data_IF_746252397811
#
_entry.id   IF_746252397811
#
_cell.length_a   1.000
_cell.length_b   1.000
_cell.length_c   1.000
_cell.angle_alpha   90.00
_cell.angle_beta   90.00
_cell.angle_gamma   90.00
#
_symmetry.space_group_name_H-M   'P 1'
#
loop_
_entity.id
_entity.type
_entity.pdbx_description
1 polymer ?
#
# COMPACT_ATOMS: atom_id res chain seq x y z
N UNK A 1 -27.32 1.37 -46.32
CA UNK A 1 -27.73 3.06 -46.19
C UNK A 1 -27.76 3.15 -45.20
N UNK A 2 -27.15 3.42 -44.55
CA UNK A 2 -27.01 4.38 -42.74
C UNK A 2 -28.59 5.30 -42.67
N UNK A 3 -29.18 4.95 -41.93
CA UNK A 3 -30.06 5.88 -41.41
C UNK A 3 -29.92 6.99 -41.33
N UNK A 4 -31.44 7.89 -41.42
CA UNK A 4 -30.71 9.10 -40.92
C UNK A 4 -30.46 9.54 -39.45
N UNK A 5 -31.62 9.20 -38.52
CA UNK A 5 -31.37 8.32 -37.46
C UNK A 5 -30.00 8.27 -36.50
N UNK A 6 -29.22 7.40 -37.59
CA UNK A 6 -27.78 7.20 -37.03
C UNK A 6 -26.89 8.04 -37.46
N UNK A 7 -27.34 8.96 -38.41
CA UNK A 7 -25.81 10.04 -38.65
C UNK A 7 -26.66 11.43 -37.47
N UNK A 8 -27.85 11.27 -37.11
CA UNK A 8 -28.27 12.65 -35.72
C UNK A 8 -27.71 12.16 -34.95
N UNK A 9 -27.32 10.63 -34.42
CA UNK A 9 -27.01 10.77 -32.98
C UNK A 9 -25.15 10.77 -33.08
N UNK A 10 -24.03 10.20 -33.78
CA UNK A 10 -23.33 10.42 -34.03
C UNK A 10 -22.93 11.89 -34.18
N UNK A 11 -23.31 12.96 -35.36
CA UNK A 11 -23.49 14.52 -34.94
C UNK A 11 -23.83 15.21 -33.33
N UNK A 12 -24.82 14.64 -32.82
CA UNK A 12 -24.74 15.16 -31.75
C UNK A 12 -23.76 14.71 -30.57
N UNK A 13 -23.29 13.11 -30.97
CA UNK A 13 -22.29 12.79 -29.69
C UNK A 13 -21.35 13.38 -29.84
N UNK A 14 -20.75 13.56 -31.33
CA UNK A 14 -19.08 14.27 -31.59
C UNK A 14 -19.77 16.15 -31.18
N UNK A 15 -20.59 16.62 -31.08
CA UNK A 15 -21.06 17.99 -30.35
C UNK A 15 -20.91 18.19 -29.14
N UNK A 16 -21.34 17.10 -28.63
CA UNK A 16 -21.58 17.05 -27.02
C UNK A 16 -20.23 16.54 -26.26
N UNK A 17 -19.55 15.90 -26.86
CA UNK A 17 -18.11 15.31 -26.55
C UNK A 17 -16.97 16.78 -26.77
N UNK A 18 -17.23 17.21 -27.85
CA UNK A 18 -16.29 19.08 -28.29
C UNK A 18 -16.73 19.90 -27.70
N UNK A 19 -17.88 19.61 -27.03
CA UNK A 19 -18.64 20.58 -25.71
C UNK A 19 -17.88 20.51 -24.08
N UNK A 20 -18.22 18.68 -24.15
CA UNK A 20 -17.39 18.93 -22.84
C UNK A 20 -15.73 18.99 -22.62
N UNK A 21 -15.09 18.95 -23.63
CA UNK A 21 -13.99 18.62 -23.50
C UNK A 21 -13.79 20.39 -23.97
N UNK A 22 -14.31 21.54 -24.41
CA UNK A 22 -14.06 23.01 -23.97
C UNK A 22 -14.48 23.28 -22.88
N UNK A 23 -15.15 22.71 -21.49
CA UNK A 23 -15.48 22.81 -20.45
C UNK A 23 -16.90 23.77 -20.48
N UNK A 24 -17.40 23.87 -21.40
CA UNK A 24 -19.33 23.50 -21.32
C UNK A 24 -19.97 23.01 -20.83
N UNK A 25 -20.85 22.96 -19.91
CA UNK A 25 -21.41 22.21 -19.21
C UNK A 25 -22.73 21.57 -20.58
N UNK A 26 -22.81 19.74 -19.93
CA UNK A 26 -23.59 19.08 -20.75
C UNK A 26 -25.23 19.28 -20.33
N UNK A 27 -25.36 20.23 -19.12
CA UNK A 27 -26.98 20.42 -18.96
C UNK A 27 -27.89 20.93 -19.69
N UNK A 28 -27.44 21.75 -20.81
CA UNK A 28 -28.15 22.41 -21.72
C UNK A 28 -28.97 21.01 -22.74
N UNK A 29 -28.53 19.77 -22.94
CA UNK A 29 -28.54 19.33 -23.85
C UNK A 29 -29.98 18.10 -23.42
N UNK A 30 -30.04 18.17 -22.10
CA UNK A 30 -31.01 17.62 -21.01
C UNK A 30 -32.06 18.35 -21.34
N UNK A 31 -32.37 20.00 -21.51
CA UNK A 31 -33.20 20.50 -21.38
C UNK A 31 -33.91 20.46 -22.81
N UNK A 32 -32.67 20.56 -23.66
CA UNK A 32 -32.99 21.13 -25.47
C UNK A 32 -33.26 19.99 -25.72
N UNK A 33 -33.23 19.17 -25.91
CA UNK A 33 -33.45 17.65 -26.95
C UNK A 33 -34.31 16.81 -26.54
N UNK A 34 -35.22 16.84 -27.71
CA UNK A 34 -35.87 15.88 -27.91
C UNK A 34 -35.42 14.51 -28.11
N UNK A 35 -34.35 14.30 -27.19
CA UNK A 35 -33.30 12.94 -27.64
C UNK A 35 -34.06 11.90 -26.60
N UNK A 36 -33.98 10.02 -27.54
CA UNK A 36 -34.29 9.41 -26.67
C UNK A 36 -33.56 9.01 -25.57
N UNK A 37 -34.42 8.64 -24.04
CA UNK A 37 -33.84 8.76 -22.71
C UNK A 37 -32.49 8.00 -22.82
N UNK A 38 -32.23 6.69 -23.83
CA UNK A 38 -31.19 5.88 -24.19
C UNK A 38 -29.52 7.35 -23.42
N UNK A 39 -29.90 8.23 -24.89
CA UNK A 39 -28.94 9.41 -25.05
C UNK A 39 -28.86 10.27 -23.51
N UNK A 40 -29.70 10.35 -22.80
CA UNK A 40 -29.57 11.29 -21.84
C UNK A 40 -28.61 10.43 -20.98
N UNK A 41 -29.01 9.21 -20.67
CA UNK A 41 -28.06 8.28 -19.87
C UNK A 41 -26.53 8.23 -20.36
N UNK A 42 -26.57 8.23 -21.57
CA UNK A 42 -25.08 8.27 -21.98
C UNK A 42 -23.81 9.68 -21.99
N UNK A 43 -24.79 10.48 -22.28
CA UNK A 43 -24.27 12.04 -21.80
C UNK A 43 -23.98 12.00 -20.65
N UNK A 44 -25.26 11.84 -19.13
CA UNK A 44 -24.26 11.89 -17.97
C UNK A 44 -23.58 10.65 -17.82
N UNK A 45 -23.09 9.45 -18.37
CA UNK A 45 -21.87 8.63 -18.02
C UNK A 45 -20.15 9.54 -18.40
N UNK A 46 -20.77 10.37 -20.11
CA UNK A 46 -19.91 11.24 -20.57
C UNK A 46 -18.92 11.64 -19.67
N UNK A 47 -20.31 12.97 -19.02
CA UNK A 47 -19.58 13.74 -18.28
C UNK A 47 -18.92 13.49 -17.02
N UNK A 48 -19.99 12.46 -16.22
CA UNK A 48 -19.32 12.30 -15.21
C UNK A 48 -17.62 11.33 -15.27
N UNK A 49 -17.29 10.79 -16.30
CA UNK A 49 -16.19 10.15 -16.77
C UNK A 49 -15.17 11.02 -17.33
N UNK A 50 -15.61 12.00 -17.77
CA UNK A 50 -14.59 13.34 -18.57
C UNK A 50 -14.45 14.22 -16.95
N UNK A 51 -15.58 14.48 -15.80
CA UNK A 51 -15.20 14.77 -14.26
C UNK A 51 -14.17 14.08 -13.56
N UNK A 52 -14.04 12.88 -13.61
CA UNK A 52 -13.27 11.65 -13.41
C UNK A 52 -11.70 11.91 -13.59
N UNK A 53 -12.19 11.91 -14.67
CA UNK A 53 -10.59 11.70 -15.84
C UNK A 53 -9.95 13.38 -15.71
N UNK A 54 -10.53 14.62 -15.70
CA UNK A 54 -9.83 15.78 -15.66
C UNK A 54 -8.59 15.53 -14.49
N UNK A 55 -7.29 16.51 -15.03
CA UNK A 55 -6.37 16.14 -14.10
C UNK A 55 -6.83 17.23 -13.08
N UNK A 56 -6.57 17.15 -11.83
CA UNK A 56 -6.82 17.74 -10.54
C UNK A 56 -5.27 18.02 -10.60
N UNK A 57 -4.87 20.01 -10.42
CA UNK A 57 -3.92 19.87 -10.19
C UNK A 57 -3.71 19.57 -8.51
N UNK A 58 -2.84 18.72 -7.83
CA UNK A 58 -2.45 18.29 -6.96
C UNK A 58 -2.15 19.54 -5.82
N UNK A 59 -2.84 19.55 -4.29
CA UNK A 59 -2.68 20.86 -3.79
C UNK A 59 -1.33 20.75 -3.20
N UNK A 60 -0.65 22.08 -3.02
CA UNK A 60 0.81 22.11 -2.46
C UNK A 60 0.94 21.23 -1.56
N UNK A 61 0.42 21.07 -0.25
CA UNK A 61 0.03 20.36 1.01
C UNK A 61 0.24 18.98 0.15
N UNK A 62 -0.13 18.37 -0.51
CA UNK A 62 0.04 16.88 -0.77
C UNK A 62 1.45 16.95 -1.58
N UNK A 63 1.96 17.46 -2.35
CA UNK A 63 2.97 17.33 -3.28
C UNK A 63 4.37 17.35 -2.42
N UNK A 64 4.12 18.79 -1.51
CA UNK A 64 5.08 18.97 -0.21
C UNK A 64 5.17 17.49 0.62
N UNK A 65 4.03 16.96 1.08
CA UNK A 65 3.57 15.38 1.92
C UNK A 65 4.44 14.34 0.89
N UNK A 66 4.07 13.89 -0.44
CA UNK A 66 4.64 13.14 -1.38
C UNK A 66 5.95 13.32 -1.66
N UNK A 67 6.27 14.49 -1.82
CA UNK A 67 7.66 14.47 -1.91
C UNK A 67 8.64 14.54 -0.48
N UNK A 68 8.28 14.83 0.79
CA UNK A 68 8.82 14.05 1.87
C UNK A 68 8.52 12.83 2.14
N UNK A 69 7.53 11.87 1.97
CA UNK A 69 7.75 10.63 1.32
C UNK A 69 8.54 9.93 0.90
N UNK A 70 8.87 10.46 -0.87
CA UNK A 70 9.29 9.88 -2.11
C UNK A 70 11.02 10.08 -1.29
N UNK A 71 11.28 11.49 -0.90
CA UNK A 71 12.69 12.15 -0.33
C UNK A 71 13.27 11.22 0.82
N UNK A 72 12.44 11.40 1.72
CA UNK A 72 12.96 10.35 2.80
C UNK A 72 12.69 8.91 2.66
N UNK A 73 12.53 8.46 1.43
CA UNK A 73 12.29 7.29 1.37
C UNK A 73 11.36 6.67 2.47
N UNK A 74 10.52 5.32 1.83
CA UNK A 74 9.28 4.52 2.97
C UNK A 74 10.71 4.71 4.52
N UNK A 75 10.00 4.89 5.36
CA UNK A 75 10.97 4.66 6.87
C UNK A 75 10.68 3.17 6.69
N UNK A 76 11.85 2.67 6.74
CA UNK A 76 12.03 1.32 6.88
C UNK A 76 11.13 0.94 7.83
N UNK A 77 11.08 -0.80 7.37
CA UNK A 77 10.30 -1.16 9.07
C UNK A 77 10.89 -0.82 10.34
N UNK A 78 11.71 -0.45 10.17
CA UNK A 78 12.52 0.27 11.61
C UNK A 78 11.67 1.38 12.41
N UNK A 79 10.90 2.32 11.73
CA UNK A 79 10.55 3.27 12.31
C UNK A 79 8.80 2.84 12.96
N UNK A 80 8.41 1.83 12.39
CA UNK A 80 7.53 1.08 12.88
C UNK A 80 7.40 0.34 14.07
N UNK A 81 8.97 0.05 14.25
CA UNK A 81 9.71 -0.17 16.15
C UNK A 81 9.13 0.23 17.17
N UNK A 82 9.10 2.08 16.97
CA UNK A 82 9.42 3.43 17.78
C UNK A 82 8.55 3.62 17.73
N UNK A 83 7.15 3.19 17.77
CA UNK A 83 5.31 2.96 18.24
C UNK A 83 4.96 1.89 18.84
N UNK A 84 5.94 1.07 19.50
CA UNK A 84 5.78 0.01 20.53
C UNK A 84 5.00 0.50 21.54
N UNK A 85 4.15 0.17 22.56
CA UNK A 85 3.44 0.27 23.41
C UNK A 85 4.91 -0.24 24.78
N UNK A 86 4.87 0.87 25.53
CA UNK A 86 6.31 0.45 26.80
C UNK A 86 5.96 -0.73 27.29
N UNK A 87 4.99 -1.74 27.64
CA UNK A 87 4.82 -2.95 27.94
C UNK A 87 5.52 -3.89 26.90
N UNK A 88 5.46 -3.42 25.85
CA UNK A 88 6.26 -4.57 24.57
C UNK A 88 8.30 -4.40 24.88
N UNK A 89 8.46 -3.31 24.84
CA UNK A 89 9.58 -3.16 25.31
C UNK A 89 10.04 -4.28 26.38
N UNK A 90 9.68 -4.17 27.08
CA UNK A 90 10.24 -4.53 28.57
C UNK A 90 10.25 -5.52 28.28
N UNK A 91 8.68 -6.61 27.65
CA UNK A 91 8.91 -8.24 27.60
C UNK A 91 10.22 -8.30 26.52
N UNK A 92 10.67 -7.39 25.73
CA UNK A 92 11.29 -8.21 24.84
C UNK A 92 13.22 -8.18 25.18
N UNK A 93 12.90 -6.61 26.36
CA UNK A 93 14.59 -6.78 27.02
C UNK A 93 14.23 -8.11 27.59
N UNK A 94 13.16 -8.48 28.61
CA UNK A 94 12.98 -9.47 29.57
C UNK A 94 13.55 -10.91 28.41
N UNK A 95 12.74 -10.99 27.67
CA UNK A 95 13.54 -12.41 26.98
C UNK A 95 14.79 -12.15 26.37
N UNK A 96 15.43 -11.03 25.80
CA UNK A 96 16.73 -10.99 25.55
C UNK A 96 17.82 -11.44 26.83
N UNK A 97 17.45 -10.94 28.38
CA UNK A 97 18.02 -11.21 29.06
C UNK A 97 17.57 -12.65 29.36
N UNK A 98 16.68 -13.23 29.61
CA UNK A 98 16.72 -14.67 29.91
C UNK A 98 17.48 -15.48 28.77
N UNK A 99 17.50 -14.86 27.67
CA UNK A 99 18.20 -16.32 26.50
C UNK A 99 19.32 -15.73 26.65
N UNK A 100 19.79 -14.54 26.92
CA UNK A 100 21.49 -14.45 27.11
C UNK A 100 22.03 -15.38 28.34
N UNK A 101 21.20 -15.22 29.45
CA UNK A 101 21.43 -15.62 30.88
C UNK A 101 21.24 -17.66 30.52
N UNK A 102 19.94 -17.89 29.49
CA UNK A 102 20.02 -19.38 29.18
C UNK A 102 21.27 -20.23 28.34
N UNK A 103 21.93 -19.27 27.52
CA UNK A 103 23.15 -19.53 26.94
C UNK A 103 23.77 -19.83 27.93
N UNK A 104 24.62 -18.47 28.63
CA UNK A 104 25.69 -19.03 29.44
C UNK A 104 25.57 -19.57 30.50
N UNK A 105 24.34 -20.12 30.85
CA UNK A 105 24.45 -21.13 32.07
C UNK A 105 24.72 -22.34 31.09
N UNK A 106 24.00 -22.69 30.29
CA UNK A 106 24.02 -23.53 29.07
C UNK A 106 26.12 -23.73 28.92
N UNK A 107 26.61 -23.06 28.99
CA UNK A 107 28.17 -22.95 28.51
C UNK A 107 28.86 -23.67 29.69
N UNK A 108 28.40 -22.93 31.06
CA UNK A 108 29.00 -23.41 32.58
C UNK A 108 28.86 -24.94 32.81
N UNK A 109 27.58 -24.95 32.19
CA UNK A 109 27.09 -26.47 33.00
C UNK A 109 27.78 -27.61 31.42
N UNK A 110 27.76 -27.43 29.99
CA UNK A 110 28.64 -27.62 29.47
C UNK A 110 30.16 -28.13 29.40
N UNK A 111 30.96 -27.77 30.50
CA UNK A 111 32.17 -27.61 31.08
C UNK A 111 32.67 -28.46 32.12
N UNK A 112 31.63 -29.60 32.59
CA UNK A 112 32.30 -30.55 32.73
C UNK A 112 33.10 -31.34 32.41
N UNK A 113 34.17 -31.50 32.74
CA UNK A 113 34.82 -32.03 31.79
C UNK A 113 34.84 -34.17 32.43
N UNK A 114 34.67 -34.84 31.59
CA UNK A 114 34.20 -36.36 31.94
C UNK A 114 35.31 -37.01 32.79
N UNK A 115 34.65 -37.63 33.55
CA UNK A 115 35.56 -38.40 34.92
C UNK A 115 36.21 -39.07 34.14
N UNK A 116 37.65 -38.72 34.36
CA UNK A 116 38.95 -39.38 34.21
C UNK A 116 38.55 -41.10 34.38
N UNK A 117 38.67 -41.64 33.59
CA UNK A 117 38.42 -43.51 34.43
C UNK A 117 40.11 -43.38 34.61
N UNK A 118 40.53 -43.62 35.86
CA UNK A 118 41.66 -43.99 36.49
C UNK A 118 41.68 -45.61 35.93
N UNK A 119 42.36 -45.87 35.08
CA UNK A 119 43.07 -46.29 34.41
C UNK A 119 44.39 -47.05 35.65
N UNK A 120 43.73 -47.33 36.75
CA UNK A 120 44.86 -47.58 37.63
C UNK A 120 45.59 -48.65 37.16
N UNK A 121 46.39 -48.92 37.13
CA UNK A 121 47.41 -49.87 36.52
C UNK A 121 47.50 -50.64 37.33
N UNK A 122 46.49 -51.90 37.60
CA UNK A 122 47.38 -52.68 38.74
C UNK A 122 47.94 -53.38 38.32
N UNK A 123 49.21 -53.52 38.17
CA UNK A 123 50.32 -54.18 37.99
C UNK A 123 50.20 -55.58 38.07
N UNK A 124 50.79 -56.45 37.50
CA UNK A 124 51.47 -57.39 37.25
C UNK A 124 52.22 -57.76 38.27
N UNK A 125 52.04 -58.74 39.31
CA UNK A 125 53.49 -59.56 39.79
C UNK A 125 53.37 -60.70 38.85
N UNK A 126 54.47 -60.95 39.27
CA UNK A 126 54.95 -62.38 38.74
C UNK A 126 55.07 -63.37 39.30
#
# INVERSE_FOLDING_TARGET
MASSSEIQTHDLLDAVTARIQNGDGADDYRERSESPPELSALVGTIQALHQALTPVEPRPEFVESLRADLIAGRPGVVARVQRMPRRISLAAALALVAGCLLIFLRRLFDSEPPPEIQEEAVATPL
#
